data_IF_035856167951
#
_entry.id   IF_035856167951
#
_cell.length_a   1.000
_cell.length_b   1.000
_cell.length_c   1.000
_cell.angle_alpha   90.00
_cell.angle_beta   90.00
_cell.angle_gamma   90.00
#
_symmetry.space_group_name_H-M   'P 1'
#
loop_
_entity.id
_entity.type
_entity.pdbx_description
1 polymer ?
#
# COMPACT_ATOMS: atom_id res chain seq x y z
N UNK A 1 -14.97 -12.81 0.04
CA UNK A 1 -15.22 -11.18 -0.60
C UNK A 1 -14.45 -10.49 -0.58
N UNK A 2 -13.86 -10.39 0.57
CA UNK A 2 -13.38 -9.29 1.55
C UNK A 2 -11.94 -9.28 0.44
N UNK A 3 -11.28 -10.21 0.11
CA UNK A 3 -9.79 -10.34 -0.75
C UNK A 3 -9.54 -9.89 -1.99
N UNK A 4 -10.99 -9.78 -2.42
CA UNK A 4 -11.19 -9.47 -3.91
C UNK A 4 -11.26 -7.83 -4.04
N UNK A 5 -12.11 -7.40 -2.60
CA UNK A 5 -11.91 -5.66 -2.14
C UNK A 5 -10.65 -5.16 -2.22
N UNK A 6 -9.61 -6.36 -1.73
CA UNK A 6 -8.47 -5.32 -1.40
C UNK A 6 -7.26 -5.62 -2.97
N UNK A 7 -7.94 -6.76 -3.33
CA UNK A 7 -6.44 -6.50 -4.76
C UNK A 7 -7.44 -5.56 -5.95
N UNK A 8 -8.76 -5.08 -6.12
CA UNK A 8 -9.07 -4.29 -6.60
C UNK A 8 -8.86 -3.12 -6.29
N UNK A 9 -8.47 -2.73 -5.08
CA UNK A 9 -7.77 -1.64 -5.25
C UNK A 9 -6.45 -0.91 -4.89
N UNK A 10 -5.59 -2.58 -4.66
CA UNK A 10 -3.93 -2.62 -5.17
C UNK A 10 -4.04 -2.37 -7.05
N UNK A 11 -4.96 -2.98 -7.63
CA UNK A 11 -5.04 -3.18 -8.85
C UNK A 11 -5.46 -1.60 -9.48
N UNK A 12 -6.52 -0.71 -8.64
CA UNK A 12 -6.67 0.86 -8.48
C UNK A 12 -5.40 1.68 -8.68
N UNK A 13 -4.63 1.59 -6.98
CA UNK A 13 -3.59 2.06 -6.93
C UNK A 13 -2.64 1.78 -7.83
N UNK A 14 -2.16 1.12 -8.40
CA UNK A 14 -1.20 0.79 -9.44
C UNK A 14 -1.69 1.81 -10.42
N UNK A 15 -2.78 1.58 -11.35
CA UNK A 15 -3.13 1.60 -12.57
C UNK A 15 -2.76 3.28 -12.46
N UNK A 16 -3.65 3.96 -11.18
CA UNK A 16 -3.44 5.48 -10.81
C UNK A 16 -1.83 6.14 -11.01
N UNK A 17 -1.32 5.44 -10.84
CA UNK A 17 0.05 5.54 -10.11
C UNK A 17 1.17 5.58 -11.79
N UNK A 18 0.47 4.73 -12.76
CA UNK A 18 1.24 4.48 -13.70
C UNK A 18 0.87 5.52 -14.64
N UNK A 19 -0.81 5.83 -14.43
CA UNK A 19 -1.01 7.58 -15.01
C UNK A 19 -0.48 8.41 -15.05
N UNK A 20 0.09 8.50 -13.60
CA UNK A 20 1.22 9.79 -13.08
C UNK A 20 2.90 9.28 -13.64
N UNK A 21 3.32 8.44 -14.57
CA UNK A 21 4.28 8.42 -14.55
C UNK A 21 5.25 7.72 -13.84
N UNK A 22 4.90 6.64 -12.80
CA UNK A 22 5.16 5.91 -12.39
C UNK A 22 5.51 4.35 -12.63
N UNK A 23 6.76 3.64 -12.97
CA UNK A 23 6.86 2.55 -13.10
C UNK A 23 6.42 1.40 -11.31
N UNK A 24 5.07 0.32 -11.00
CA UNK A 24 4.83 0.08 -10.29
C UNK A 24 4.92 -1.64 -10.32
N UNK A 25 5.65 -2.40 -9.38
CA UNK A 25 5.58 -3.37 -8.91
C UNK A 25 4.25 -3.44 -7.47
N UNK A 26 3.65 -4.28 -8.13
CA UNK A 26 1.95 -5.01 -7.55
C UNK A 26 2.54 -6.27 -7.08
N UNK A 27 2.91 -6.49 -6.05
CA UNK A 27 3.03 -7.74 -5.37
C UNK A 27 0.94 -8.65 -4.62
N UNK A 28 1.17 -9.48 -5.98
CA UNK A 28 -0.24 -10.17 -6.02
C UNK A 28 0.16 -11.51 -4.99
N UNK A 29 -1.47 -11.51 -4.15
CA UNK A 29 -1.01 -12.48 -3.50
C UNK A 29 -1.57 -13.92 -3.89
N UNK A 30 -0.91 -14.90 -4.59
CA UNK A 30 -0.95 -16.33 -5.09
C UNK A 30 -0.80 -17.57 -3.53
N UNK A 31 -2.00 -17.71 -4.47
CA UNK A 31 -1.78 -19.25 -3.40
C UNK A 31 -1.74 -20.98 -4.28
N UNK A 32 -1.16 -21.88 -3.77
CA UNK A 32 -0.99 -22.98 -4.17
C UNK A 32 -1.41 -23.90 -3.54
N UNK A 33 -2.28 -24.80 -4.41
CA UNK A 33 -2.63 -26.15 -4.01
C UNK A 33 -1.91 -26.97 -3.50
N UNK A 34 -1.60 -27.27 -2.57
CA UNK A 34 -0.25 -28.32 -2.16
C UNK A 34 -1.02 -29.70 -1.83
N UNK A 35 -1.09 -30.44 -2.82
CA UNK A 35 -2.00 -32.17 -2.46
C UNK A 35 -0.68 -33.08 -2.02
N UNK A 36 -1.27 -33.65 -0.57
CA UNK A 36 -0.19 -34.95 -0.51
C UNK A 36 -0.92 -36.03 -0.26
N UNK A 37 -0.75 -37.64 0.17
CA UNK A 37 -0.82 -38.67 -0.47
C UNK A 37 -2.79 -38.59 0.33
N UNK A 38 -2.97 -37.76 1.32
CA UNK A 38 -4.30 -38.21 1.90
C UNK A 38 -5.00 -36.76 2.32
N UNK A 39 -4.57 -35.61 1.21
CA UNK A 39 -5.48 -34.32 1.76
C UNK A 39 -4.90 -33.48 1.02
N UNK A 40 -5.65 -32.40 0.38
CA UNK A 40 -5.66 -31.15 -0.23
C UNK A 40 -5.87 -30.02 0.63
N UNK A 41 -4.87 -29.05 0.72
CA UNK A 41 -4.44 -28.31 1.60
C UNK A 41 -3.82 -26.90 0.88
N UNK A 42 -4.43 -25.52 0.70
CA UNK A 42 -4.50 -24.13 0.42
C UNK A 42 -3.06 -23.87 1.20
N UNK A 43 -1.65 -23.58 0.84
CA UNK A 43 -0.82 -22.77 1.23
C UNK A 43 -0.74 -21.23 0.30
N UNK A 44 -1.05 -20.76 1.14
CA UNK A 44 -1.03 -18.81 0.71
C UNK A 44 1.30 -18.58 0.60
N UNK A 45 1.67 -18.78 -0.44
CA UNK A 45 2.86 -18.65 -0.81
C UNK A 45 3.31 -17.34 -0.99
N UNK A 46 2.18 -16.13 -1.44
CA UNK A 46 2.57 -14.77 -1.56
C UNK A 46 2.73 -14.48 0.04
N UNK A 47 3.44 -13.87 0.51
CA UNK A 47 3.13 -12.21 1.13
C UNK A 47 3.80 -11.62 0.77
N UNK A 48 3.12 -10.25 1.32
CA UNK A 48 3.59 -8.97 0.64
C UNK A 48 4.96 -9.00 0.80
N UNK A 49 5.67 -7.71 0.20
CA UNK A 49 6.80 -7.51 0.25
C UNK A 49 7.42 -6.59 1.68
N UNK A 50 8.34 -7.73 1.58
CA UNK A 50 9.13 -7.44 3.38
C UNK A 50 7.84 -7.64 4.21
N UNK A 51 6.88 -8.58 3.71
CA UNK A 51 5.94 -9.23 4.82
C UNK A 51 4.96 -7.75 5.23
N UNK A 52 4.15 -6.57 4.56
CA UNK A 52 3.84 -5.51 4.98
C UNK A 52 3.61 -4.87 3.50
N UNK A 53 3.91 -4.75 2.48
CA UNK A 53 3.94 -3.91 1.47
C UNK A 53 3.41 -4.54 0.71
N UNK A 54 2.04 -3.68 -0.06
CA UNK A 54 1.46 -4.66 -1.58
C UNK A 54 2.37 -3.78 -2.54
N UNK A 55 2.39 -2.84 -2.70
CA UNK A 55 2.95 -2.37 -3.86
C UNK A 55 4.38 -1.53 -3.67
N UNK A 56 5.56 -1.46 -4.85
CA UNK A 56 6.82 -0.43 -4.73
C UNK A 56 6.41 0.21 -5.89
N UNK A 57 6.41 1.96 -5.97
CA UNK A 57 6.41 2.91 -7.35
C UNK A 57 7.62 3.25 -7.30
N UNK A 58 8.10 3.51 -7.97
CA UNK A 58 9.11 4.39 -8.89
C UNK A 58 9.24 5.47 -10.22
N UNK A 59 9.56 6.37 -9.73
CA UNK A 59 9.78 7.48 -10.80
C UNK A 59 11.21 8.10 -10.62
N UNK A 60 11.81 8.43 -11.68
CA UNK A 60 13.23 9.41 -11.90
C UNK A 60 12.98 10.57 -10.94
N UNK A 61 14.14 10.96 -9.96
CA UNK A 61 14.01 11.85 -9.46
C UNK A 61 13.10 12.38 -8.30
N UNK A 62 12.02 11.37 -7.96
CA UNK A 62 11.28 10.75 -6.87
C UNK A 62 11.66 9.82 -5.54
N UNK A 63 11.06 10.13 -4.62
CA UNK A 63 11.69 8.98 -3.62
C UNK A 63 10.75 7.48 -3.67
N UNK A 64 11.41 6.43 -3.36
CA UNK A 64 10.84 5.31 -4.22
C UNK A 64 9.68 5.48 -3.34
N UNK A 65 8.16 5.02 -3.30
CA UNK A 65 7.27 4.51 -2.61
C UNK A 65 7.00 3.32 -1.82
N UNK A 66 6.96 2.98 -0.73
CA UNK A 66 6.81 1.67 -0.55
C UNK A 66 4.84 2.03 0.20
N UNK A 67 4.17 1.39 -0.62
CA UNK A 67 2.68 1.31 0.33
C UNK A 67 1.93 0.25 0.20
N UNK A 68 1.93 0.35 1.52
CA UNK A 68 0.80 -1.14 2.10
C UNK A 68 -0.43 -0.19 1.48
N UNK A 69 -1.96 -0.89 0.89
CA UNK A 69 -3.26 -0.49 0.72
C UNK A 69 -3.99 -1.49 1.79
N UNK A 70 -5.01 -0.43 2.06
CA UNK A 70 -6.01 -1.48 3.11
C UNK A 70 -7.22 -0.99 2.87
N UNK A 71 -8.20 -1.42 2.84
CA UNK A 71 -9.79 -1.22 3.53
C UNK A 71 -9.99 -1.09 4.66
N UNK A 72 -9.10 -1.24 5.70
CA UNK A 72 -9.42 -1.59 7.15
C UNK A 72 -9.78 -0.05 7.82
N UNK A 73 -10.06 -0.02 8.84
CA UNK A 73 -10.76 1.31 9.47
C UNK A 73 -9.35 1.54 10.70
N UNK A 74 -8.90 0.59 11.31
CA UNK A 74 -7.53 0.91 12.01
C UNK A 74 -6.34 0.58 11.69
N UNK A 75 -5.38 1.22 12.12
CA UNK A 75 -4.21 1.34 11.31
C UNK A 75 -3.45 1.32 12.50
N UNK A 76 -3.44 1.45 13.56
CA UNK A 76 -2.13 1.14 14.34
C UNK A 76 -1.39 0.27 14.64
N UNK A 77 -1.56 -0.55 14.27
CA UNK A 77 -0.48 -2.26 14.58
C UNK A 77 0.32 -2.07 13.06
N UNK A 78 -0.60 -1.29 11.59
CA UNK A 78 0.14 -1.44 10.71
C UNK A 78 1.06 -0.54 10.79
N UNK A 79 1.12 1.13 11.31
CA UNK A 79 1.91 1.98 11.50
C UNK A 79 3.18 1.74 12.48
N UNK A 80 2.91 0.80 13.29
CA UNK A 80 3.63 0.37 14.26
C UNK A 80 4.70 -0.86 13.31
N UNK A 81 4.05 -1.45 13.01
CA UNK A 81 5.10 -2.19 11.96
C UNK A 81 5.98 -1.67 10.59
N UNK A 82 5.44 -0.27 10.00
CA UNK A 82 6.02 0.23 8.86
C UNK A 82 7.06 0.97 9.42
N UNK A 83 6.87 1.52 11.07
CA UNK A 83 7.92 2.36 11.40
C UNK A 83 9.65 1.43 12.32
N UNK A 84 9.16 0.19 12.04
CA UNK A 84 10.10 -0.95 12.22
C UNK A 84 11.00 -1.01 11.48
N UNK A 85 10.56 -0.94 10.13
CA UNK A 85 11.49 -1.51 8.73
C UNK A 85 12.43 -0.36 8.28
N UNK A 86 13.71 -0.91 8.14
CA UNK A 86 15.32 -0.47 8.01
C UNK A 86 15.55 0.19 6.84
N UNK A 87 14.47 1.19 6.18
CA UNK A 87 14.38 1.76 5.12
C UNK A 87 14.81 3.38 5.29
N UNK A 88 15.62 3.91 5.08
CA UNK A 88 16.16 5.59 5.03
C UNK A 88 15.37 5.81 4.27
N UNK A 89 14.37 7.16 4.87
CA UNK A 89 13.62 8.20 4.95
C UNK A 89 13.82 8.83 3.52
N UNK A 90 14.89 9.15 3.23
CA UNK A 90 15.83 9.77 2.65
C UNK A 90 15.30 9.64 1.36
N UNK A 91 15.56 8.20 1.10
CA UNK A 91 15.75 8.11 -0.59
C UNK A 91 13.87 7.23 -0.27
N UNK A 92 13.20 7.07 0.34
CA UNK A 92 12.46 6.24 0.60
C UNK A 92 10.89 6.84 1.02
N UNK A 93 9.74 7.05 0.37
CA UNK A 93 8.55 7.26 1.14
C UNK A 93 7.77 5.98 1.50
N UNK A 94 7.38 5.82 3.11
CA UNK A 94 6.70 4.53 3.57
C UNK A 94 5.06 4.87 3.58
N UNK A 95 4.27 4.73 2.85
CA UNK A 95 3.17 5.07 3.02
C UNK A 95 1.87 4.22 2.98
N UNK A 96 0.71 4.43 3.57
CA UNK A 96 -0.47 3.75 3.78
C UNK A 96 -1.54 4.53 3.04
N UNK A 97 -2.08 3.47 2.36
CA UNK A 97 -3.47 3.93 1.50
C UNK A 97 -4.22 3.21 1.65
N UNK A 98 -5.66 4.01 2.10
CA UNK A 98 -6.31 3.76 2.91
C UNK A 98 -7.49 4.26 2.35
N UNK A 99 -8.42 2.97 1.88
CA UNK A 99 -9.87 3.58 1.21
C UNK A 99 -10.97 3.67 1.89
N UNK A 100 -11.61 4.73 2.02
CA UNK A 100 -12.85 5.01 2.53
C UNK A 100 -14.02 5.42 1.65
N UNK A 101 -15.23 5.45 2.36
CA UNK A 101 -16.52 5.52 1.53
C UNK A 101 -16.29 6.74 0.25
N UNK A 102 -15.88 7.84 1.16
CA UNK A 102 -15.80 9.33 0.25
C UNK A 102 -14.15 9.22 -0.58
N UNK A 103 -13.44 8.23 -0.58
CA UNK A 103 -12.39 8.46 -1.47
C UNK A 103 -11.40 7.32 -0.96
N UNK A 104 -10.07 7.80 -1.48
CA UNK A 104 -8.68 7.26 -0.51
C UNK A 104 -8.04 8.21 0.12
N UNK A 105 -7.34 7.70 1.56
CA UNK A 105 -6.50 8.54 2.21
C UNK A 105 -5.48 8.15 2.19
N UNK A 106 -4.46 9.04 1.70
CA UNK A 106 -2.77 9.07 1.75
C UNK A 106 -2.15 9.61 3.27
N UNK A 107 -1.17 8.43 4.02
CA UNK A 107 -0.84 8.69 4.88
C UNK A 107 0.65 8.33 5.15
N UNK A 108 1.85 9.43 5.19
CA UNK A 108 3.08 9.33 5.34
C UNK A 108 3.17 9.09 6.38
N UNK A 109 3.95 7.71 6.75
CA UNK A 109 4.82 7.06 8.03
C UNK A 109 6.42 7.92 8.10
N UNK A 110 6.85 8.42 7.11
CA UNK A 110 8.47 9.28 7.17
C UNK A 110 8.46 10.02 8.49
N UNK A 111 7.76 10.49 9.34
CA UNK A 111 7.67 11.01 10.56
C UNK A 111 6.69 10.45 11.31
N UNK A 112 5.99 11.27 12.05
CA UNK A 112 4.70 11.20 12.65
C UNK A 112 3.94 11.13 11.46
N UNK A 113 2.87 10.22 12.12
CA UNK A 113 1.95 9.21 10.43
C UNK A 113 1.14 10.54 10.41
N UNK A 114 0.93 11.32 9.70
CA UNK A 114 0.19 12.33 8.86
C UNK A 114 -0.29 11.96 7.48
N UNK A 115 -1.70 12.54 7.38
CA UNK A 115 -2.01 12.63 6.10
C UNK A 115 -2.04 13.20 5.26
N UNK A 116 -1.59 12.93 4.46
CA UNK A 116 -0.36 14.03 3.06
C UNK A 116 -1.53 14.54 1.84
N UNK A 117 -2.22 13.27 1.76
CA UNK A 117 -3.22 13.23 0.27
C UNK A 117 -4.26 12.36 0.37
N UNK A 118 -5.66 13.09 -0.13
CA UNK A 118 -6.64 12.76 -0.22
C UNK A 118 -6.56 12.53 -1.78
N UNK A 119 -7.58 11.37 -2.34
CA UNK A 119 -8.13 10.76 -3.55
C UNK A 119 -9.28 11.11 -3.88
N UNK A 120 -10.27 11.48 -4.15
CA UNK A 120 -11.46 11.80 -4.21
C UNK A 120 -12.20 12.53 -5.72
N UNK A 121 -12.64 11.31 -6.20
CA UNK A 121 -13.30 10.82 -7.71
C UNK A 121 -11.94 11.25 -8.87
N UNK A 122 -10.94 10.57 -8.41
CA UNK A 122 -9.90 10.45 -9.21
C UNK A 122 -8.93 11.81 -9.10
N UNK A 123 -9.25 12.86 -8.44
CA UNK A 123 -8.94 14.28 -8.42
C UNK A 123 -7.73 14.15 -6.93
N UNK A 124 -6.54 14.49 -7.12
CA UNK A 124 -5.80 15.09 -5.58
C UNK A 124 -5.75 16.24 -4.93
N UNK A 125 -6.10 15.98 -3.86
CA UNK A 125 -6.26 16.94 -2.88
C UNK A 125 -5.12 16.81 -2.04
N UNK A 126 -3.38 17.77 -1.86
CA UNK A 126 -3.37 17.83 -1.05
C UNK A 126 -3.05 18.36 0.39
N UNK A 127 -2.78 17.88 1.62
CA UNK A 127 -3.18 18.50 2.71
C UNK A 127 -1.78 18.88 3.15
N UNK A 128 -2.20 20.69 3.17
CA UNK A 128 -1.48 21.37 3.26
C UNK A 128 -1.08 21.40 4.31
N UNK A 129 0.34 21.59 5.11
CA UNK A 129 0.44 21.75 6.22
C UNK A 129 0.59 23.46 6.24
N UNK A 130 -0.58 23.93 7.61
CA UNK A 130 -0.15 24.86 8.69
C UNK A 130 0.15 24.33 9.91
N UNK A 131 1.92 24.76 9.00
CA UNK A 131 2.60 24.78 10.92
C UNK A 131 2.16 25.74 11.72
N UNK A 132 1.52 25.66 12.69
CA UNK A 132 1.30 26.36 13.99
C UNK A 132 2.52 26.16 14.43
#
# INVERSE_FOLDING_TARGET
MKRKKGLIFQNWIKKFLEEKGYLVHNQKAGGRLVRNKSRSFYVNTNQDIFGLFDLIAIKKNKKIRWIQATCDSSLKRRIEKIKKIPLSRKHNSLEIWQKKKWGIRVISINRKPKEVMRIIKGKVYYVSSFSI
#
